data_IF_370151915209
#
_entry.id   IF_370151915209
#
_cell.length_a   1.000
_cell.length_b   1.000
_cell.length_c   1.000
_cell.angle_alpha   90.00
_cell.angle_beta   90.00
_cell.angle_gamma   90.00
#
_symmetry.space_group_name_H-M   'P 1'
#
loop_
_entity.id
_entity.type
_entity.pdbx_description
1 polymer ?
#
# COMPACT_ATOMS: atom_id res chain seq x y z
N UNK A 1 -3.69 16.50 -13.76
CA UNK A 1 -2.95 15.13 -13.30
C UNK A 1 -1.87 14.77 -14.23
N UNK A 2 -0.39 14.88 -14.65
CA UNK A 2 0.07 14.09 -15.49
C UNK A 2 0.83 12.48 -14.97
N UNK A 3 1.47 11.86 -15.83
CA UNK A 3 2.30 10.92 -15.46
C UNK A 3 3.00 10.29 -14.91
N UNK A 4 4.05 11.86 -14.28
CA UNK A 4 4.66 11.83 -12.58
C UNK A 4 3.67 12.05 -11.91
N UNK A 5 2.61 12.65 -11.43
CA UNK A 5 1.58 12.36 -10.29
C UNK A 5 1.11 11.13 -10.60
N UNK A 6 0.63 10.40 -11.38
CA UNK A 6 0.33 9.16 -10.83
C UNK A 6 1.09 7.98 -10.74
N UNK A 7 2.15 8.22 -11.00
CA UNK A 7 3.76 7.50 -10.77
C UNK A 7 3.81 7.74 -9.21
N UNK A 8 3.99 8.58 -9.11
CA UNK A 8 4.42 9.28 -7.54
C UNK A 8 3.59 8.07 -6.59
N UNK A 9 1.88 8.43 -6.89
CA UNK A 9 1.10 8.06 -6.43
C UNK A 9 1.10 6.14 -6.52
N UNK A 10 1.53 5.85 -7.28
CA UNK A 10 2.07 4.34 -7.10
C UNK A 10 3.02 3.65 -6.16
N UNK A 11 4.36 4.96 -6.27
CA UNK A 11 5.13 4.56 -5.40
C UNK A 11 4.70 4.74 -3.68
N UNK A 12 4.24 5.65 -3.60
CA UNK A 12 4.12 5.85 -2.47
C UNK A 12 3.23 5.17 -1.80
N UNK A 13 1.66 4.57 -2.64
CA UNK A 13 1.21 3.68 -2.05
C UNK A 13 1.92 2.33 -2.04
N UNK A 14 2.80 1.46 -2.88
CA UNK A 14 3.55 0.89 -2.65
C UNK A 14 4.43 0.71 -1.39
N UNK A 15 4.92 1.59 -1.31
CA UNK A 15 5.71 2.21 -0.21
C UNK A 15 4.73 1.94 1.45
N UNK A 16 3.94 2.79 1.28
CA UNK A 16 2.68 2.75 2.63
C UNK A 16 2.60 1.31 3.21
N UNK A 17 2.04 0.37 2.11
CA UNK A 17 2.11 -1.09 1.99
C UNK A 17 3.66 -1.52 2.60
N UNK A 18 4.74 -1.27 2.02
CA UNK A 18 6.17 -1.83 2.88
C UNK A 18 5.93 -1.39 4.14
N UNK A 19 6.01 -0.39 4.72
CA UNK A 19 5.34 0.18 5.63
C UNK A 19 4.80 -0.46 7.31
N UNK A 20 3.44 -0.43 6.26
CA UNK A 20 2.53 -1.08 6.99
C UNK A 20 2.61 -2.43 7.56
N UNK A 21 2.96 -3.29 6.58
CA UNK A 21 3.00 -4.76 6.95
C UNK A 21 4.02 -5.56 8.38
N UNK A 22 4.89 -5.33 8.38
CA UNK A 22 6.01 -4.75 9.20
C UNK A 22 5.67 -4.92 10.82
N UNK A 23 4.77 -3.83 10.73
CA UNK A 23 4.30 -2.83 12.15
C UNK A 23 3.32 -3.84 12.33
N UNK A 24 2.25 -4.46 11.51
CA UNK A 24 1.37 -4.78 12.17
C UNK A 24 1.71 -5.92 12.49
N UNK A 25 2.67 -7.01 11.52
CA UNK A 25 3.09 -7.97 12.19
C UNK A 25 3.69 -8.51 13.41
N UNK A 26 4.25 -7.17 13.43
CA UNK A 26 4.46 -7.09 15.00
C UNK A 26 4.01 -7.16 16.33
N UNK A 27 2.46 -7.23 16.04
CA UNK A 27 1.55 -7.29 16.77
C UNK A 27 0.83 -8.58 17.03
N UNK A 28 1.21 -9.38 16.91
CA UNK A 28 0.79 -10.89 16.34
C UNK A 28 1.96 -11.92 16.32
N UNK A 29 2.04 -12.89 16.27
CA UNK A 29 2.64 -14.85 16.82
C UNK A 29 1.70 -15.17 15.54
N UNK A 30 0.60 -15.29 14.82
CA UNK A 30 -0.17 -15.99 14.07
C UNK A 30 0.61 -16.11 12.55
N UNK A 31 1.08 -17.51 12.69
CA UNK A 31 1.63 -17.56 11.39
C UNK A 31 1.32 -17.60 10.43
N UNK A 32 0.07 -18.25 10.41
CA UNK A 32 -0.72 -18.18 8.72
C UNK A 32 -1.15 -16.51 8.56
N UNK A 33 -1.57 -15.55 9.10
CA UNK A 33 -1.37 -14.07 9.21
C UNK A 33 -0.11 -13.79 8.81
N UNK A 34 1.19 -14.03 9.32
CA UNK A 34 2.11 -13.39 9.27
C UNK A 34 3.15 -13.78 7.54
N UNK A 35 2.51 -15.13 7.10
CA UNK A 35 2.96 -15.56 6.14
C UNK A 35 2.28 -15.17 4.77
N UNK A 36 0.22 -14.52 4.98
CA UNK A 36 0.36 -14.03 3.85
C UNK A 36 0.29 -12.47 3.87
N UNK A 37 0.47 -11.82 5.29
CA UNK A 37 0.83 -10.65 4.66
C UNK A 37 2.29 -10.26 4.48
N UNK A 38 3.29 -11.89 4.69
CA UNK A 38 5.02 -10.94 3.83
C UNK A 38 4.83 -11.51 2.43
N UNK A 39 3.74 -12.46 1.83
CA UNK A 39 3.36 -12.30 0.39
C UNK A 39 2.82 -10.86 -0.15
N UNK A 40 1.65 -10.42 0.76
CA UNK A 40 1.52 -9.11 -0.02
C UNK A 40 2.69 -7.96 0.22
N UNK A 41 3.77 -8.27 1.03
CA UNK A 41 4.88 -7.42 1.27
C UNK A 41 5.66 -7.56 0.16
N UNK A 42 6.11 -8.50 -0.26
CA UNK A 42 6.87 -9.07 -1.44
C UNK A 42 6.20 -8.59 -2.87
N UNK A 43 4.82 -8.58 -2.93
CA UNK A 43 4.14 -8.11 -4.21
C UNK A 43 3.98 -6.43 -4.15
N UNK A 44 4.13 -5.78 -3.17
CA UNK A 44 4.81 -4.06 -2.92
C UNK A 44 5.87 -3.83 -2.92
N UNK A 45 6.60 -4.48 -2.43
CA UNK A 45 8.54 -4.29 -2.83
C UNK A 45 8.29 -4.23 -4.36
N UNK A 46 7.86 -5.56 -5.50
CA UNK A 46 7.78 -5.61 -6.57
C UNK A 46 6.94 -4.19 -7.05
N UNK A 47 6.36 -3.53 -7.14
CA UNK A 47 5.84 -2.25 -7.42
C UNK A 47 7.07 -1.27 -6.96
N UNK A 48 7.10 -1.09 -6.03
CA UNK A 48 8.04 -0.09 -5.19
C UNK A 48 9.23 -0.14 -6.14
N UNK A 49 9.86 -1.10 -6.63
CA UNK A 49 11.16 -1.04 -7.37
C UNK A 49 10.82 -0.94 -8.92
N UNK A 50 9.81 -1.66 -9.68
CA UNK A 50 9.41 -0.97 -10.79
C UNK A 50 9.12 0.34 -10.63
N UNK A 51 8.48 1.29 -9.84
CA UNK A 51 7.92 2.48 -9.74
C UNK A 51 9.33 3.66 -10.17
N UNK A 52 10.07 2.86 -8.75
CA UNK A 52 11.47 3.44 -8.44
C UNK A 52 12.27 3.50 -10.10
N UNK A 53 12.57 2.41 -10.95
CA UNK A 53 12.83 2.13 -12.13
C UNK A 53 12.21 3.27 -13.07
N UNK A 54 11.02 3.70 -12.73
CA UNK A 54 10.44 4.49 -13.99
C UNK A 54 10.48 6.03 -14.05
N UNK A 55 11.05 6.53 -12.21
CA UNK A 55 11.07 8.30 -12.07
C UNK A 55 11.92 8.69 -12.65
N UNK A 56 11.90 9.86 -12.95
CA UNK A 56 12.86 10.50 -13.39
C UNK A 56 13.74 11.06 -12.62
N UNK A 57 15.21 11.27 -12.92
CA UNK A 57 16.39 11.43 -11.93
C UNK A 57 16.07 12.66 -11.24
N UNK A 58 15.36 13.83 -12.13
CA UNK A 58 15.33 14.74 -11.04
C UNK A 58 13.84 15.21 -10.80
N UNK A 59 13.51 14.59 -9.03
CA UNK A 59 12.06 14.65 -9.01
C UNK A 59 11.61 15.96 -8.35
N UNK A 60 10.70 16.72 -9.37
CA UNK A 60 10.23 17.70 -9.12
C UNK A 60 9.11 17.98 -7.49
N UNK A 61 8.89 16.48 -7.13
CA UNK A 61 8.12 16.71 -5.66
C UNK A 61 8.41 15.62 -4.89
N UNK A 62 8.55 15.43 -3.18
CA UNK A 62 8.56 14.20 -2.44
C UNK A 62 7.78 13.02 -3.08
N UNK A 63 8.31 11.91 -3.95
CA UNK A 63 7.84 11.21 -3.97
C UNK A 63 7.82 10.09 -2.89
N UNK A 64 8.61 9.71 -1.61
CA UNK A 64 7.88 9.33 -0.96
C UNK A 64 7.32 9.72 -0.03
N UNK A 65 6.87 8.33 1.01
CA UNK A 65 5.82 8.77 1.87
C UNK A 65 6.55 9.74 3.07
N UNK A 66 5.54 10.76 3.24
CA UNK A 66 6.22 11.56 4.49
C UNK A 66 6.50 10.98 6.09
N UNK A 67 7.23 11.83 6.73
CA UNK A 67 7.39 11.77 7.69
C UNK A 67 6.46 11.35 9.11
N UNK A 68 5.29 12.84 8.73
CA UNK A 68 4.30 12.50 9.36
C UNK A 68 2.99 11.78 8.91
N UNK A 69 3.33 10.99 7.82
CA UNK A 69 2.31 10.19 7.66
C UNK A 69 2.96 8.86 8.20
N UNK A 70 3.94 8.43 8.26
CA UNK A 70 4.67 7.67 9.03
C UNK A 70 4.45 7.25 10.44
N UNK A 71 4.66 8.58 10.75
CA UNK A 71 3.92 8.70 12.70
C UNK A 71 2.84 8.30 12.86
N UNK A 72 1.96 8.79 12.09
CA UNK A 72 0.35 8.78 11.75
C UNK A 72 0.11 7.23 11.63
N UNK A 73 0.56 6.52 11.16
CA UNK A 73 0.17 4.76 10.37
C UNK A 73 0.71 4.37 11.42
N UNK A 74 1.80 4.82 12.13
CA UNK A 74 2.67 3.86 13.55
C UNK A 74 1.57 4.22 14.68
N UNK A 75 1.30 4.84 14.94
CA UNK A 75 0.24 5.88 15.42
C UNK A 75 -1.62 5.01 15.69
N UNK A 76 -1.86 4.85 14.97
CA UNK A 76 -3.11 3.95 14.51
C UNK A 76 -3.08 2.74 14.54
N UNK A 77 -1.88 2.05 14.05
CA UNK A 77 -1.83 0.53 14.44
C UNK A 77 -1.08 0.35 15.90
N UNK A 78 -0.45 1.01 16.49
CA UNK A 78 -0.43 0.76 18.31
C UNK A 78 -1.66 1.20 18.67
N UNK A 79 -2.15 2.19 18.44
CA UNK A 79 -3.13 2.26 18.88
C UNK A 79 -4.64 1.68 19.07
N UNK A 80 -4.58 0.85 17.76
CA UNK A 80 -5.95 -0.21 17.01
C UNK A 80 -5.23 -1.81 17.77
N UNK A 81 -4.18 -1.87 17.92
CA UNK A 81 -3.76 -3.18 18.20
C UNK A 81 -4.13 -3.26 20.23
N UNK A 82 -3.12 -1.62 21.17
CA UNK A 82 -3.95 -1.83 22.17
C UNK A 82 -5.01 -2.02 22.21
N UNK A 83 -6.46 -1.73 21.91
CA UNK A 83 -7.67 -2.17 22.10
C UNK A 83 -7.97 -3.24 21.28
N UNK A 84 -7.30 -4.25 20.63
CA UNK A 84 -7.85 -5.50 20.36
C UNK A 84 -6.18 -5.66 19.21
N UNK A 85 -5.68 -6.38 19.66
CA UNK A 85 -4.47 -7.17 19.06
C UNK A 85 -4.77 -8.59 18.16
N UNK A 86 -6.05 -9.44 18.46
CA UNK A 86 -6.75 -10.42 17.44
C UNK A 86 -6.32 -10.55 16.40
N UNK A 87 -6.04 -11.31 15.53
CA UNK A 87 -5.79 -11.39 14.29
C UNK A 87 -6.71 -10.90 13.32
N UNK A 88 -7.86 -10.84 13.66
CA UNK A 88 -9.51 -10.56 13.00
C UNK A 88 -9.14 -9.00 12.99
N UNK A 89 -8.66 -8.16 14.13
CA UNK A 89 -8.66 -6.90 14.02
C UNK A 89 -7.93 -6.21 13.70
N UNK A 90 -6.45 -6.84 13.21
CA UNK A 90 -5.38 -6.61 12.78
C UNK A 90 -5.43 -6.98 10.75
N UNK A 91 -6.45 -7.80 10.37
CA UNK A 91 -6.25 -7.82 9.51
C UNK A 91 -7.56 -7.08 9.16
N UNK A 92 -8.67 -6.44 9.75
CA UNK A 92 -9.31 -5.31 9.66
C UNK A 92 -9.07 -4.04 9.09
N UNK A 93 -8.15 -3.78 10.23
CA UNK A 93 -7.06 -2.49 9.78
C UNK A 93 -6.19 -2.46 8.27
N UNK A 94 -5.99 -3.34 8.31
CA UNK A 94 -4.95 -3.77 6.98
C UNK A 94 -5.99 -3.29 5.96
N UNK A 95 -6.99 -4.31 6.02
CA UNK A 95 -7.52 -4.48 5.08
C UNK A 95 -8.42 -2.84 4.51
N UNK A 96 -9.19 -2.27 5.50
CA UNK A 96 -9.20 -0.69 5.69
C UNK A 96 -8.74 0.07 4.92
N UNK A 97 -7.72 0.04 5.27
CA UNK A 97 -5.96 0.75 4.77
C UNK A 97 -5.81 0.28 3.41
N UNK A 98 -6.05 -0.82 2.96
CA UNK A 98 -5.86 -1.46 1.62
C UNK A 98 -7.18 -0.68 0.50
N UNK A 99 -8.07 -0.82 1.06
CA UNK A 99 -9.07 -0.17 0.29
C UNK A 99 -9.22 1.05 -0.07
N UNK A 100 -8.70 1.83 1.29
CA UNK A 100 -8.70 3.44 1.24
C UNK A 100 -7.61 3.68 0.26
N UNK A 101 -6.05 2.95 -0.28
CA UNK A 101 -5.49 3.07 -1.17
C UNK A 101 -5.81 2.46 -2.54
N UNK A 102 -6.47 1.77 -2.83
CA UNK A 102 -6.57 1.11 -4.19
C UNK A 102 -8.13 2.35 -4.21
N UNK A 103 -9.06 2.44 -3.56
CA UNK A 103 -10.22 3.57 -4.22
C UNK A 103 -9.22 5.21 -4.06
N UNK A 104 -8.15 5.42 -4.01
CA UNK A 104 -7.23 6.76 -3.96
C UNK A 104 -6.94 6.64 -5.50
N UNK A 105 -5.76 5.42 -5.68
CA UNK A 105 -5.50 4.99 -6.65
C UNK A 105 -6.38 5.12 -8.06
N UNK A 106 -7.28 4.63 -8.12
CA UNK A 106 -8.33 4.53 -9.17
C UNK A 106 -8.70 5.92 -9.11
N UNK A 107 -8.88 6.49 -8.18
CA UNK A 107 -9.45 8.39 -8.74
C UNK A 107 -7.91 8.88 -9.63
N UNK A 108 -6.90 8.85 -9.20
CA UNK A 108 -5.72 9.43 -9.53
C UNK A 108 -5.67 8.72 -11.14
N UNK A 109 -5.54 7.49 -10.98
CA UNK A 109 -5.89 6.60 -12.69
C UNK A 109 -7.09 7.51 -13.43
N UNK A 110 -7.84 7.74 -12.94
CA UNK A 110 -9.20 8.62 -13.60
C UNK A 110 -8.89 9.70 -14.13
N UNK A 111 -7.95 10.46 -13.40
CA UNK A 111 -7.71 11.69 -13.37
C UNK A 111 -6.52 12.36 -14.30
N UNK A 112 -5.38 11.14 -14.75
CA UNK A 112 -4.02 11.26 -15.24
C UNK A 112 -4.31 10.50 -16.56
N UNK A 113 -5.20 11.33 -17.64
CA UNK A 113 -5.96 10.89 -18.68
C UNK A 113 -4.19 11.00 -19.61
N UNK A 114 -3.72 11.93 -19.29
CA UNK A 114 -2.24 11.73 -20.43
C UNK A 114 -1.48 11.02 -19.44
N UNK A 115 -1.54 10.32 -18.82
CA UNK A 115 0.07 9.36 -18.21
C UNK A 115 0.03 8.50 -19.19
N UNK A 116 1.52 7.83 -19.52
CA UNK A 116 2.14 7.39 -20.41
C UNK A 116 1.45 5.46 -19.93
N UNK A 117 1.31 4.91 -21.33
CA UNK A 117 1.31 3.44 -21.14
C UNK A 117 1.70 2.43 -19.86
N UNK A 118 2.91 2.48 -20.04
CA UNK A 118 3.57 1.91 -18.71
C UNK A 118 3.21 2.34 -17.00
N UNK A 119 3.15 3.82 -16.85
CA UNK A 119 2.59 4.11 -15.38
C UNK A 119 1.40 3.47 -15.36
N UNK A 120 -0.06 4.01 -16.51
CA UNK A 120 -1.40 3.49 -16.30
C UNK A 120 -1.11 1.29 -15.96
N UNK A 121 -0.44 1.01 -16.87
CA UNK A 121 -0.11 -0.55 -16.31
C UNK A 121 -0.13 -1.11 -14.97
N UNK A 122 1.05 0.19 -14.67
CA UNK A 122 1.52 -0.25 -13.32
C UNK A 122 0.37 0.05 -12.40
N UNK A 123 -0.64 0.81 -12.53
CA UNK A 123 -1.60 1.66 -11.63
C UNK A 123 -2.26 0.50 -11.67
N UNK A 124 -2.68 -0.12 -12.55
CA UNK A 124 -3.77 -0.91 -12.82
C UNK A 124 -3.24 -2.39 -12.02
N UNK A 125 -2.60 -2.50 -12.46
CA UNK A 125 -1.26 -3.57 -11.48
C UNK A 125 -1.48 -3.67 -10.32
N UNK A 126 -1.47 -2.79 -10.12
CA UNK A 126 -1.24 -2.78 -8.23
C UNK A 126 -2.79 -2.55 -7.74
N UNK A 127 -3.74 -1.84 -8.70
CA UNK A 127 -5.21 -2.17 -8.07
C UNK A 127 -5.52 -3.51 -8.16
N UNK A 128 -5.19 -4.07 -9.24
CA UNK A 128 -5.22 -5.64 -8.74
C UNK A 128 -4.82 -6.32 -7.88
N UNK A 129 -3.82 -5.84 -7.27
CA UNK A 129 -3.19 -6.60 -6.78
C UNK A 129 -3.87 -6.58 -5.11
N UNK A 130 -4.35 -5.26 -5.08
CA UNK A 130 -4.68 -4.62 -3.52
C UNK A 130 -6.27 -5.52 -3.52
N UNK A 131 -7.50 -5.34 -4.65
CA UNK A 131 -8.06 -6.09 -4.47
C UNK A 131 -8.17 -7.68 -4.54
N UNK A 132 -6.99 -8.17 -4.65
CA UNK A 132 -6.58 -9.65 -4.62
C UNK A 132 -6.06 -9.79 -2.64
N UNK A 133 -5.25 -8.67 -2.29
CA UNK A 133 -5.18 -8.56 -1.29
C UNK A 133 -5.98 -8.31 -0.30
N UNK A 134 -7.29 -7.94 -0.50
CA UNK A 134 -8.64 -7.43 0.37
C UNK A 134 -9.50 -8.69 0.30
N UNK A 135 -9.56 -9.71 -1.33
CA UNK A 135 -10.53 -10.56 -0.62
C UNK A 135 -9.57 -12.02 0.09
N UNK A 136 -8.03 -11.49 0.04
CA UNK A 136 -7.61 -12.72 0.93
C UNK A 136 -7.55 -12.63 2.52
N UNK A 137 -7.68 -11.07 2.87
CA UNK A 137 -7.47 -10.28 4.49
C UNK A 137 -8.83 -11.02 4.80
N UNK A 138 -9.96 -10.82 4.54
CA UNK A 138 -11.16 -11.54 4.54
C UNK A 138 -11.45 -12.81 4.96
N UNK A 139 -10.49 -13.50 4.74
CA UNK A 139 -10.09 -14.92 5.11
C UNK A 139 -9.93 -14.74 6.83
N UNK A 140 -9.95 -13.92 7.14
CA UNK A 140 -8.97 -13.86 8.97
C UNK A 140 -9.83 -12.75 9.37
N UNK A 141 -11.09 -12.47 8.60
CA UNK A 141 -12.26 -11.37 9.90
C UNK A 141 -12.84 -12.77 10.91
#
# INVERSE_FOLDING_TARGET
MNNNTLLACVHRSAQTGMYTIPRINAETENERFIAETSRQYKDYMKIYRISKSLMPENKPFNWDMSPFAALRTTSMIKFGAFKDDSVSHLAEMLLMGTVAGATDLRRHLSACKGADKNSKALALGLIKLEEQNIDRLKKFL
#
